data_IF_386270023702
#
_entry.id   IF_386270023702
#
_cell.length_a   1.000
_cell.length_b   1.000
_cell.length_c   1.000
_cell.angle_alpha   90.00
_cell.angle_beta   90.00
_cell.angle_gamma   90.00
#
_symmetry.space_group_name_H-M   'P 1'
#
loop_
_entity.id
_entity.type
_entity.pdbx_description
1 polymer ?
#
# COMPACT_ATOMS: atom_id res chain seq x y z
N UNK A 1 -4.04 -15.18 27.19
CA UNK A 1 -3.69 -15.17 25.91
C UNK A 1 -2.73 -13.69 25.99
N UNK A 2 -1.85 -13.47 24.94
CA UNK A 2 -0.96 -12.17 25.06
C UNK A 2 -1.77 -11.24 24.34
N UNK A 3 -2.32 -10.43 24.53
CA UNK A 3 -3.34 -8.85 23.49
C UNK A 3 -1.90 -8.47 22.54
N UNK A 4 -2.11 -8.99 21.42
CA UNK A 4 -1.49 -8.30 20.36
C UNK A 4 -1.30 -6.90 21.23
N UNK A 5 -0.72 -5.82 21.28
CA UNK A 5 -0.69 -4.26 21.21
C UNK A 5 -1.37 -3.86 19.71
N UNK A 6 -2.41 -2.85 19.75
CA UNK A 6 -2.46 -2.52 18.54
C UNK A 6 -1.18 -1.68 17.84
N UNK A 7 -0.97 -2.20 16.68
CA UNK A 7 0.11 -1.25 16.19
C UNK A 7 -0.65 -0.08 15.68
N UNK A 8 0.57 0.73 15.53
CA UNK A 8 0.45 2.05 15.76
C UNK A 8 0.14 2.73 14.48
N UNK A 9 -0.85 3.11 14.07
CA UNK A 9 -1.28 3.63 12.99
C UNK A 9 -0.66 4.89 12.43
N UNK A 10 0.10 4.61 11.55
CA UNK A 10 1.01 5.45 10.11
C UNK A 10 -0.13 6.22 9.56
N UNK A 11 0.06 7.59 9.60
CA UNK A 11 -0.38 7.89 8.49
C UNK A 11 0.79 8.94 7.75
N UNK A 12 0.41 8.50 6.15
CA UNK A 12 1.32 8.78 5.78
C UNK A 12 0.83 9.39 4.26
N UNK A 13 0.75 10.94 3.96
CA UNK A 13 0.59 11.60 2.76
C UNK A 13 1.03 11.61 1.70
N UNK A 14 0.18 10.99 0.64
CA UNK A 14 1.23 10.75 -0.93
C UNK A 14 1.00 11.88 -1.80
N UNK A 15 1.95 12.30 -1.94
CA UNK A 15 1.22 13.53 -3.93
C UNK A 15 1.24 12.99 -4.97
N UNK A 16 0.71 12.62 -6.04
CA UNK A 16 0.29 11.72 -7.47
C UNK A 16 0.25 12.53 -7.88
N UNK A 17 0.63 12.57 -9.90
CA UNK A 17 0.45 13.11 -10.69
C UNK A 17 -1.30 12.54 -10.67
N UNK A 18 -1.99 13.53 -11.43
CA UNK A 18 -3.25 13.44 -11.53
C UNK A 18 -3.81 11.98 -12.38
N UNK A 19 -3.27 12.08 -13.20
CA UNK A 19 -3.05 10.50 -14.21
C UNK A 19 -3.14 9.69 -13.66
N UNK A 20 -1.96 9.39 -12.79
CA UNK A 20 -1.64 8.43 -11.78
C UNK A 20 -2.98 7.70 -10.66
N UNK A 21 -3.27 9.30 -10.19
CA UNK A 21 -4.62 9.22 -9.08
C UNK A 21 -5.81 8.63 -9.46
N UNK A 22 -6.12 8.82 -10.76
CA UNK A 22 -7.10 8.28 -11.80
C UNK A 22 -7.20 6.88 -12.16
N UNK A 23 -5.97 6.67 -12.50
CA UNK A 23 -5.39 5.03 -12.78
C UNK A 23 -5.90 4.35 -11.46
N UNK A 24 -5.46 4.71 -10.64
CA UNK A 24 -5.26 4.06 -9.18
C UNK A 24 -6.72 3.74 -8.17
N UNK A 25 -7.35 5.16 -8.78
CA UNK A 25 -9.14 4.88 -7.99
C UNK A 25 -9.59 4.04 -9.25
N UNK A 26 -9.85 3.80 -10.52
CA UNK A 26 -10.09 2.72 -11.47
C UNK A 26 -9.57 1.49 -11.04
N UNK A 27 -8.65 1.33 -10.85
CA UNK A 27 -7.98 -0.05 -10.00
C UNK A 27 -9.13 -0.50 -8.95
N UNK A 28 -8.93 0.45 -8.00
CA UNK A 28 -9.68 0.06 -6.35
C UNK A 28 -10.58 -0.57 -6.68
N UNK A 29 -11.88 0.34 -7.66
CA UNK A 29 -12.65 0.20 -8.22
C UNK A 29 -13.37 -1.45 -8.76
N UNK A 30 -12.29 -2.30 -9.67
CA UNK A 30 -11.97 -3.29 -10.48
C UNK A 30 -12.01 -4.03 -9.39
N UNK A 31 -11.15 -4.26 -8.00
CA UNK A 31 -10.96 -5.19 -7.47
C UNK A 31 -11.96 -4.89 -6.25
N UNK A 32 -12.92 -4.23 -6.12
CA UNK A 32 -13.46 -4.10 -5.49
C UNK A 32 -12.84 -4.10 -3.21
N UNK A 33 -12.10 -2.72 -3.43
CA UNK A 33 -11.26 -2.15 -2.94
C UNK A 33 -11.04 -0.58 -2.56
N UNK A 34 -11.25 -0.44 -1.37
CA UNK A 34 -10.80 1.02 -1.05
C UNK A 34 -9.32 1.45 -1.95
N UNK A 35 -9.33 2.68 -2.24
CA UNK A 35 -8.33 3.27 -2.58
C UNK A 35 -7.25 3.28 -1.89
N UNK A 36 -6.69 3.23 -0.37
CA UNK A 36 -6.17 2.83 0.41
C UNK A 36 -5.96 1.24 0.72
N UNK A 37 -6.61 0.66 0.71
CA UNK A 37 -6.26 -0.97 0.69
C UNK A 37 -5.47 -0.91 -1.05
N UNK A 38 -5.71 -0.60 -2.05
CA UNK A 38 -5.08 -0.56 -3.40
C UNK A 38 -3.54 -0.37 -3.09
N UNK A 39 -3.47 1.08 -2.42
CA UNK A 39 -2.21 1.68 -2.51
C UNK A 39 -1.45 0.50 -1.40
N UNK A 40 -1.69 -0.08 -0.40
CA UNK A 40 -0.99 -0.75 0.90
C UNK A 40 -0.81 -2.10 -0.40
N UNK A 41 -1.40 -2.61 -1.28
CA UNK A 41 -1.34 -3.94 -2.18
C UNK A 41 -0.09 -3.96 -2.74
N UNK A 42 -0.67 -2.73 -3.64
CA UNK A 42 0.25 -2.34 -4.41
C UNK A 42 2.02 -2.14 -3.96
N UNK A 43 2.14 -1.46 -3.11
CA UNK A 43 3.23 -1.07 -2.50
C UNK A 43 3.92 -2.67 -1.39
N UNK A 44 3.10 -3.78 -1.33
CA UNK A 44 3.86 -4.89 -1.00
C UNK A 44 4.40 -5.55 -2.17
N UNK A 45 3.33 -5.62 -3.32
CA UNK A 45 3.92 -6.00 -4.07
C UNK A 45 5.13 -5.91 -4.74
N UNK A 46 5.35 -4.79 -4.97
CA UNK A 46 6.36 -3.65 -5.11
C UNK A 46 7.83 -3.56 -4.10
N UNK A 47 7.64 -3.94 -2.90
CA UNK A 47 8.29 -4.23 -1.52
C UNK A 47 9.15 -5.76 -1.82
N UNK A 48 8.21 -6.75 -2.15
CA UNK A 48 8.34 -8.36 -2.57
C UNK A 48 8.96 -8.68 -3.27
N UNK A 49 8.86 -7.52 -4.80
CA UNK A 49 9.44 -7.42 -5.94
C UNK A 49 11.36 -7.02 -6.10
N UNK A 50 11.66 -6.25 -4.66
CA UNK A 50 13.06 -5.73 -4.06
C UNK A 50 13.64 -6.80 -4.09
N UNK A 51 14.62 -6.67 -4.84
CA UNK A 51 15.91 -7.68 -4.37
C UNK A 51 15.73 -7.47 -2.82
N UNK A 52 16.03 -8.71 -1.80
CA UNK A 52 16.63 -9.16 -0.78
C UNK A 52 18.11 -8.30 -0.47
N UNK A 53 18.40 -7.23 -0.38
CA UNK A 53 18.71 -6.95 0.21
C UNK A 53 20.00 -7.57 0.98
N UNK A 54 20.71 -8.47 0.98
CA UNK A 54 21.08 -9.20 2.30
C UNK A 54 21.68 -8.24 3.07
N UNK A 55 21.01 -7.49 3.85
CA UNK A 55 21.57 -7.23 5.03
C UNK A 55 23.43 -7.55 5.44
N UNK A 56 24.45 -6.70 4.72
CA UNK A 56 25.45 -7.62 5.55
C UNK A 56 26.03 -7.26 6.89
#
# INVERSE_FOLDING_TARGET
MKKKRPQAEIKITVRLPADVHVGLVHAAKDHDRSLNSELVHLAKLYLASLPQEKQA
#
